data_IF_630035713413
#
_entry.id   IF_630035713413
#
_cell.length_a   1.000
_cell.length_b   1.000
_cell.length_c   1.000
_cell.angle_alpha   90.00
_cell.angle_beta   90.00
_cell.angle_gamma   90.00
#
_symmetry.space_group_name_H-M   'P 1'
#
loop_
_entity.id
_entity.type
_entity.pdbx_description
1 polymer ?
#
# COMPACT_ATOMS: atom_id res chain seq x y z
N UNK A 1 23.65 -33.10 2.73
CA UNK A 1 23.89 -31.81 2.87
C UNK A 1 22.31 -30.98 2.21
N UNK A 2 21.75 -30.58 2.84
CA UNK A 2 20.55 -29.90 1.37
C UNK A 2 20.94 -28.86 1.00
N UNK A 3 20.88 -29.00 -0.82
CA UNK A 3 21.25 -28.12 -1.69
C UNK A 3 20.17 -26.80 -1.25
N UNK A 4 20.77 -25.46 -0.55
CA UNK A 4 20.07 -24.71 -0.34
C UNK A 4 19.56 -23.64 -1.41
N UNK A 5 19.74 -23.96 -2.84
CA UNK A 5 19.52 -23.15 -3.95
C UNK A 5 18.30 -23.71 -4.38
N UNK A 6 17.90 -25.26 -4.47
CA UNK A 6 17.25 -26.09 -4.48
C UNK A 6 15.59 -26.04 -3.57
N UNK A 7 16.04 -25.76 -2.49
CA UNK A 7 14.85 -25.33 -1.75
C UNK A 7 14.47 -24.32 -1.41
N UNK A 8 15.16 -23.02 -1.86
CA UNK A 8 14.81 -21.54 -2.27
C UNK A 8 13.80 -21.22 -3.23
N UNK A 9 14.48 -22.13 -4.41
CA UNK A 9 13.56 -22.32 -5.30
C UNK A 9 12.14 -23.28 -5.62
N UNK A 10 12.09 -23.88 -4.29
CA UNK A 10 10.70 -24.68 -3.93
C UNK A 10 10.07 -23.55 -3.56
N UNK A 11 10.81 -22.85 -2.35
CA UNK A 11 10.24 -21.85 -0.96
C UNK A 11 9.40 -20.79 -2.40
N UNK A 12 10.11 -20.15 -3.35
CA UNK A 12 9.44 -19.04 -4.03
C UNK A 12 8.16 -19.60 -5.06
N UNK A 13 8.12 -21.35 -5.23
CA UNK A 13 7.07 -21.74 -6.28
C UNK A 13 5.99 -22.28 -5.31
N UNK A 14 6.07 -22.76 -4.45
CA UNK A 14 5.11 -24.00 -3.26
C UNK A 14 5.00 -22.91 -2.18
N UNK A 15 5.64 -21.93 -1.51
CA UNK A 15 5.12 -21.35 -0.39
C UNK A 15 6.01 -21.82 0.39
N UNK A 16 6.99 -20.64 1.45
CA UNK A 16 7.81 -20.76 2.35
C UNK A 16 7.52 -22.44 3.31
N UNK A 17 6.17 -22.31 4.04
CA UNK A 17 5.71 -23.31 4.99
C UNK A 17 5.55 -24.43 4.16
N UNK A 18 4.99 -24.61 3.13
CA UNK A 18 4.46 -26.07 2.60
C UNK A 18 5.69 -26.46 2.32
N UNK A 19 6.92 -25.31 1.72
CA UNK A 19 8.20 -26.76 0.93
C UNK A 19 9.15 -26.98 2.34
N UNK A 20 8.91 -26.29 3.70
CA UNK A 20 9.19 -26.58 5.03
C UNK A 20 8.81 -27.53 5.91
N UNK A 21 7.62 -27.58 5.82
CA UNK A 21 6.89 -29.11 6.01
C UNK A 21 6.86 -30.29 5.20
N UNK A 22 7.35 -30.23 4.25
CA UNK A 22 7.69 -31.44 3.11
C UNK A 22 9.09 -31.91 3.54
N UNK A 23 10.17 -31.06 3.61
CA UNK A 23 11.58 -31.15 3.73
C UNK A 23 11.68 -32.17 5.06
N UNK A 24 10.88 -31.47 6.45
CA UNK A 24 10.76 -32.15 7.22
C UNK A 24 10.13 -33.49 7.11
N UNK A 25 8.88 -33.85 6.77
CA UNK A 25 8.21 -35.02 6.53
C UNK A 25 9.54 -36.13 5.79
N UNK A 26 9.86 -35.46 4.89
CA UNK A 26 11.35 -36.28 4.33
C UNK A 26 12.35 -36.82 4.66
N UNK A 27 12.40 -36.14 6.13
CA UNK A 27 13.81 -36.03 6.92
C UNK A 27 14.83 -35.21 6.27
N UNK A 28 14.78 -34.44 5.35
CA UNK A 28 15.81 -33.64 4.26
C UNK A 28 16.17 -32.53 6.13
N UNK A 29 15.43 -32.48 6.64
CA UNK A 29 16.00 -31.08 7.79
C UNK A 29 15.34 -31.40 8.96
N UNK A 30 16.33 -30.90 10.29
CA UNK A 30 16.00 -31.47 11.54
C UNK A 30 15.13 -30.91 11.78
N UNK A 31 13.99 -30.75 13.05
CA UNK A 31 13.91 -29.86 14.33
C UNK A 31 14.19 -28.83 14.94
N UNK A 32 15.46 -28.82 14.83
CA UNK A 32 16.45 -27.41 15.20
C UNK A 32 17.12 -26.49 13.93
N UNK A 33 16.62 -27.15 12.88
CA UNK A 33 17.16 -26.54 11.45
C UNK A 33 15.29 -25.96 11.57
N UNK A 34 14.62 -26.35 11.35
CA UNK A 34 13.18 -25.90 11.55
C UNK A 34 12.79 -24.66 12.20
N UNK A 35 13.44 -24.94 13.77
CA UNK A 35 13.18 -23.93 14.61
C UNK A 35 13.78 -22.23 14.06
N UNK A 36 15.24 -22.74 13.94
CA UNK A 36 15.95 -22.01 13.14
C UNK A 36 15.15 -20.75 11.85
N UNK A 37 14.95 -21.42 11.24
CA UNK A 37 14.23 -21.37 9.93
C UNK A 37 13.07 -19.95 10.11
N UNK A 38 12.33 -20.57 11.39
CA UNK A 38 10.61 -20.15 11.67
C UNK A 38 11.92 -18.63 12.48
N UNK A 39 12.39 -18.82 13.33
CA UNK A 39 12.96 -18.05 14.16
C UNK A 39 13.19 -16.50 13.47
N UNK A 40 14.02 -17.22 11.51
CA UNK A 40 14.31 -16.10 11.03
C UNK A 40 12.96 -15.54 10.02
N UNK A 41 11.90 -16.37 9.90
CA UNK A 41 10.85 -15.90 9.51
C UNK A 41 10.13 -14.46 10.56
N UNK A 42 10.12 -15.03 11.32
CA UNK A 42 9.62 -14.12 12.37
C UNK A 42 10.52 -12.59 12.40
N UNK A 43 11.69 -12.48 12.64
CA UNK A 43 12.35 -11.67 12.39
C UNK A 43 12.15 -10.80 11.00
N UNK A 44 12.38 -11.27 10.36
CA UNK A 44 11.32 -10.55 9.11
C UNK A 44 10.38 -10.29 8.50
N UNK A 45 9.14 -10.58 9.02
CA UNK A 45 8.04 -10.41 10.00
C UNK A 45 7.76 -9.54 10.35
N UNK A 46 8.35 -9.42 11.64
CA UNK A 46 9.01 -8.14 12.05
C UNK A 46 9.51 -6.87 11.05
N UNK A 47 10.62 -6.80 11.34
CA UNK A 47 10.84 -5.74 10.32
C UNK A 47 9.64 -5.48 9.25
N UNK A 48 9.14 -6.01 8.82
CA UNK A 48 7.79 -5.59 7.92
C UNK A 48 7.02 -5.12 8.32
N UNK A 49 6.62 -5.80 9.18
CA UNK A 49 5.47 -4.93 10.27
C UNK A 49 6.09 -3.40 10.65
N UNK A 50 7.91 -3.15 11.07
CA UNK A 50 8.07 -1.93 11.59
C UNK A 50 7.89 -1.20 10.39
N UNK A 51 8.34 -1.70 8.84
CA UNK A 51 7.86 -0.93 7.93
C UNK A 51 6.78 -0.42 7.40
N UNK A 52 5.92 -1.54 7.78
CA UNK A 52 4.50 -0.62 7.08
C UNK A 52 3.91 0.23 8.51
N UNK A 53 4.42 -0.01 9.21
CA UNK A 53 4.26 1.40 10.83
C UNK A 53 4.80 2.57 10.44
N UNK A 54 6.55 2.73 9.86
CA UNK A 54 7.05 3.95 9.75
C UNK A 54 5.99 4.71 8.14
N UNK A 55 5.35 3.72 7.10
CA UNK A 55 4.57 3.87 5.94
C UNK A 55 3.42 4.71 6.37
N UNK A 56 2.69 4.10 7.11
CA UNK A 56 1.67 4.22 8.34
C UNK A 56 1.65 5.81 8.63
N UNK A 57 2.80 6.15 9.46
CA UNK A 57 2.91 7.44 10.15
C UNK A 57 3.50 8.53 8.76
N UNK A 58 4.21 7.86 8.21
CA UNK A 58 4.25 8.98 6.90
C UNK A 58 3.17 9.64 5.80
N UNK A 59 2.35 8.42 6.14
CA UNK A 59 0.51 8.79 5.49
C UNK A 59 -0.11 10.33 6.27
N UNK A 60 0.15 9.78 7.53
CA UNK A 60 -0.70 10.72 8.75
C UNK A 60 0.22 12.11 8.66
N UNK A 61 1.11 12.17 8.40
CA UNK A 61 2.16 12.87 8.10
C UNK A 61 1.13 13.97 6.84
N UNK A 62 1.36 13.45 5.67
CA UNK A 62 0.57 14.26 4.72
C UNK A 62 -0.72 14.39 4.58
N UNK A 63 -1.40 13.77 5.18
CA UNK A 63 -2.55 13.94 5.41
C UNK A 63 -2.55 15.27 6.59
N UNK A 64 -1.89 15.22 7.63
CA UNK A 64 -1.53 16.64 8.72
C UNK A 64 -1.33 17.77 7.93
N UNK A 65 -0.05 17.84 6.71
CA UNK A 65 -0.03 19.13 5.90
C UNK A 65 -0.90 19.61 4.77
N UNK A 66 -2.12 18.27 4.65
CA UNK A 66 -3.11 18.57 3.55
C UNK A 66 -4.14 19.28 4.13
N UNK A 67 -4.36 18.48 5.46
CA UNK A 67 -5.47 19.19 6.10
C UNK A 67 -4.70 20.61 6.78
N UNK A 68 -3.86 21.40 7.08
CA UNK A 68 -3.50 22.54 7.28
C UNK A 68 -3.20 23.57 5.75
N UNK A 69 -3.10 22.93 4.57
CA UNK A 69 -3.65 23.52 3.61
C UNK A 69 -4.86 24.07 3.23
N UNK A 70 -5.81 23.00 3.59
CA UNK A 70 -7.19 23.32 3.36
C UNK A 70 -7.56 24.21 4.61
N UNK A 71 -7.12 24.23 5.46
CA UNK A 71 -7.57 25.33 6.82
C UNK A 71 -7.23 26.63 6.25
N UNK A 72 -5.79 26.57 5.86
CA UNK A 72 -5.46 28.15 5.41
C UNK A 72 -6.52 28.68 4.67
N UNK A 73 -6.57 27.58 3.72
CA UNK A 73 -7.73 28.06 2.38
C UNK A 73 -9.33 28.17 2.97
N UNK A 74 -9.78 28.17 3.92
CA UNK A 74 -10.99 28.12 4.63
C UNK A 74 -10.60 29.29 5.70
N UNK A 75 -9.55 29.59 5.99
CA UNK A 75 -9.37 30.96 6.89
C UNK A 75 -9.50 32.14 6.01
N UNK A 76 -9.23 32.58 4.72
CA UNK A 76 -9.23 33.53 4.21
C UNK A 76 -10.60 34.35 3.69
N UNK A 77 -10.58 35.20 4.03
CA UNK A 77 -11.67 36.27 4.12
C UNK A 77 -11.68 37.06 3.11
N UNK A 78 -12.02 36.99 1.98
CA UNK A 78 -11.81 38.05 0.76
C UNK A 78 -11.66 37.11 -0.58
N UNK A 79 -11.80 37.53 -1.73
CA UNK A 79 -11.65 37.07 -3.19
C UNK A 79 -10.21 37.43 -3.64
N UNK A 80 -9.14 36.99 -2.41
CA UNK A 80 -7.92 36.73 -3.07
C UNK A 80 -8.02 35.38 -4.94
N UNK A 81 -7.47 35.52 -5.23
CA UNK A 81 -6.91 34.86 -6.74
C UNK A 81 -6.16 33.71 -5.91
N UNK A 82 -6.44 31.99 -6.03
CA UNK A 82 -6.28 30.75 -5.38
C UNK A 82 -4.94 31.02 -6.38
N UNK A 83 -3.39 31.55 -4.93
CA UNK A 83 -2.47 31.77 -5.58
C UNK A 83 -2.02 30.50 -5.92
N UNK A 84 -1.55 30.43 -7.72
CA UNK A 84 -1.62 28.91 -8.24
C UNK A 84 -0.57 27.81 -7.32
N UNK A 85 0.83 28.55 -6.72
CA UNK A 85 1.63 27.83 -5.97
C UNK A 85 0.96 27.04 -5.09
N UNK A 86 -0.49 27.52 -4.02
CA UNK A 86 -0.77 26.45 -2.87
C UNK A 86 -1.68 25.31 -3.85
N UNK A 87 -2.35 25.69 -4.69
CA UNK A 87 -3.04 24.72 -5.38
C UNK A 87 -2.34 23.58 -6.00
N UNK A 88 -0.53 24.27 -6.35
CA UNK A 88 -0.12 23.32 -6.92
C UNK A 88 0.71 22.90 -5.74
N UNK A 89 1.16 23.41 -4.68
CA UNK A 89 1.32 22.48 -2.80
C UNK A 89 0.30 21.25 -2.65
N UNK A 90 -0.55 21.38 -3.28
CA UNK A 90 -1.70 20.17 -2.66
C UNK A 90 -2.06 19.55 -3.16
N UNK A 91 -1.75 19.63 -4.79
CA UNK A 91 -1.55 18.42 -5.80
C UNK A 91 -0.01 18.01 -5.40
N UNK A 92 1.01 18.56 -4.98
CA UNK A 92 2.34 17.78 -4.48
C UNK A 92 1.93 16.77 -3.42
N UNK A 93 1.25 17.07 -2.24
CA UNK A 93 1.15 16.47 -1.39
C UNK A 93 -0.38 15.06 -1.66
N UNK A 94 -1.16 15.29 -2.44
CA UNK A 94 -1.92 13.93 -3.02
C UNK A 94 -0.55 13.05 -4.35
N UNK A 95 0.52 13.59 -5.09
CA UNK A 95 1.03 12.97 -5.34
C UNK A 95 1.79 12.08 -4.22
N UNK A 96 1.93 13.15 -3.18
CA UNK A 96 3.37 11.87 -1.89
C UNK A 96 2.19 11.15 -1.14
N UNK A 97 0.96 11.38 -1.25
CA UNK A 97 0.09 10.20 -0.51
C UNK A 97 -0.14 8.95 -1.24
N UNK A 98 -0.33 9.08 -2.50
CA UNK A 98 -0.44 8.32 -3.38
C UNK A 98 0.56 7.32 -3.41
N UNK A 99 2.52 8.16 -3.54
CA UNK A 99 3.28 7.02 -3.27
C UNK A 99 3.29 6.13 -2.22
N UNK A 100 3.15 7.02 -0.95
CA UNK A 100 3.11 6.23 0.34
C UNK A 100 1.90 4.94 0.16
N UNK A 101 1.18 5.01 -0.23
CA UNK A 101 -0.08 3.86 -0.71
C UNK A 101 0.35 3.29 -1.34
N UNK A 102 0.98 3.56 -2.33
CA UNK A 102 1.78 1.99 -3.08
C UNK A 102 3.18 2.03 -2.52
N UNK A 103 3.40 2.55 -1.43
CA UNK A 103 4.49 1.46 -0.52
C UNK A 103 4.59 0.48 0.20
N UNK A 104 2.77 0.89 1.08
CA UNK A 104 2.18 -0.31 1.77
C UNK A 104 1.78 -1.07 0.90
N UNK A 105 1.41 -1.17 -0.11
CA UNK A 105 0.87 -1.74 -0.89
C UNK A 105 2.04 -3.01 -1.23
N UNK A 106 3.03 -2.59 -1.60
CA UNK A 106 4.26 -3.20 -1.64
C UNK A 106 4.58 -4.16 -0.74
N UNK A 107 5.04 -3.36 0.41
CA UNK A 107 4.96 -4.19 1.88
C UNK A 107 3.72 -5.62 1.99
N UNK A 108 2.59 -5.25 1.84
CA UNK A 108 1.48 -6.13 1.50
C UNK A 108 1.82 -7.31 0.79
N UNK A 109 2.51 -6.87 -0.76
CA UNK A 109 2.94 -7.84 -1.82
C UNK A 109 3.77 -9.08 -0.93
N UNK A 110 4.92 -8.00 -0.92
CA UNK A 110 6.21 -8.68 0.24
C UNK A 110 5.63 -9.99 0.97
N UNK A 111 4.80 -9.71 1.82
CA UNK A 111 3.98 -10.46 2.85
C UNK A 111 3.57 -11.94 2.08
N UNK A 112 2.98 -11.31 0.79
CA UNK A 112 2.13 -13.07 0.42
C UNK A 112 3.09 -13.68 -1.08
N UNK A 113 3.91 -12.57 -1.37
CA UNK A 113 4.97 -13.16 -2.15
C UNK A 113 5.91 -14.67 -1.21
N UNK A 114 6.01 -14.69 0.19
CA UNK A 114 6.77 -15.20 0.67
C UNK A 114 5.94 -16.57 1.41
N UNK A 115 4.67 -16.30 1.70
CA UNK A 115 3.55 -16.79 2.58
C UNK A 115 2.82 -18.26 1.52
N UNK A 116 2.27 -17.37 -0.01
CA UNK A 116 1.41 -18.07 -0.57
C UNK A 116 2.16 -16.94 -1.96
N UNK A 117 2.98 -17.35 -2.91
CA UNK A 117 3.45 -16.73 -3.74
C UNK A 117 1.92 -16.85 -5.09
N UNK A 118 1.32 -18.52 -4.99
CA UNK A 118 0.53 -18.55 -5.75
C UNK A 118 -1.06 -17.81 -6.09
N UNK A 119 -1.05 -17.01 -4.53
CA UNK A 119 -2.10 -15.78 -4.72
C UNK A 119 -1.69 -14.93 -4.63
N UNK A 120 -0.69 -14.73 -5.22
CA UNK A 120 0.07 -12.68 -5.61
C UNK A 120 -1.08 -12.76 -6.89
N UNK A 121 -0.38 -13.43 -8.30
CA UNK A 121 -1.81 -12.87 -9.36
C UNK A 121 -3.13 -12.57 -9.20
N UNK A 122 -3.95 -13.42 -8.21
CA UNK A 122 -5.58 -13.34 -7.83
C UNK A 122 -5.80 -11.89 -6.54
N UNK A 123 -4.51 -11.33 -5.82
CA UNK A 123 -4.52 -10.54 -5.58
C UNK A 123 -4.69 -9.31 -6.03
N UNK A 124 -3.11 -9.42 -6.96
CA UNK A 124 -3.14 -8.41 -7.78
C UNK A 124 -4.40 -7.95 -8.67
N UNK A 125 -5.28 -9.03 -9.25
CA UNK A 125 -6.49 -9.27 -9.66
C UNK A 125 -7.49 -8.40 -9.22
N UNK A 126 -7.87 -8.99 -7.74
CA UNK A 126 -8.94 -7.98 -6.45
C UNK A 126 -8.33 -6.87 -6.57
N UNK A 127 -7.38 -6.18 -6.55
CA UNK A 127 -6.71 -4.89 -6.69
C UNK A 127 -7.61 -4.08 -7.84
N UNK A 128 -6.67 -4.44 -8.93
CA UNK A 128 -7.07 -4.34 -10.21
C UNK A 128 -8.48 -3.64 -10.44
N UNK A 129 -9.35 -4.65 -9.65
CA UNK A 129 -10.89 -4.37 -9.75
C UNK A 129 -11.23 -3.44 -8.95
N UNK A 130 -11.14 -3.45 -7.91
CA UNK A 130 -11.35 -3.02 -6.55
C UNK A 130 -11.36 -1.18 -7.26
N UNK A 131 -9.50 -0.72 -7.76
CA UNK A 131 -9.15 0.60 -8.36
C UNK A 131 -10.57 0.85 -9.65
N UNK A 132 -10.70 -0.20 -10.77
CA UNK A 132 -11.70 -0.05 -11.54
C UNK A 132 -13.08 0.33 -11.03
N UNK A 133 -13.38 -0.28 -9.75
CA UNK A 133 -14.56 0.04 -9.12
C UNK A 133 -14.88 1.37 -8.94
N UNK A 134 -14.01 1.58 -8.09
CA UNK A 134 -13.76 3.29 -7.23
C UNK A 134 -13.87 4.23 -8.57
N UNK A 135 -13.00 4.39 -9.81
CA UNK A 135 -12.72 4.75 -10.89
C UNK A 135 -14.75 4.91 -11.44
N UNK A 136 -15.27 3.94 -11.59
CA UNK A 136 -15.89 3.68 -12.17
C UNK A 136 -17.43 4.49 -11.22
N UNK A 137 -17.36 4.29 -9.86
CA UNK A 137 -18.15 4.76 -8.95
C UNK A 137 -17.62 6.39 -9.04
N UNK A 138 -16.52 7.24 -8.80
CA UNK A 138 -16.12 8.65 -9.21
C UNK A 138 -16.76 9.28 -10.29
N UNK A 139 -16.64 8.05 -11.71
CA UNK A 139 -17.25 8.58 -12.67
C UNK A 139 -18.80 9.00 -12.82
N UNK A 140 -19.13 7.71 -12.10
CA UNK A 140 -20.86 7.96 -11.82
C UNK A 140 -21.13 9.32 -10.66
N UNK A 141 -20.04 9.23 -9.73
CA UNK A 141 -20.38 10.72 -9.04
C UNK A 141 -19.61 12.00 -9.38
N UNK A 142 -19.38 12.61 -10.55
CA UNK A 142 -19.19 13.36 -11.40
C UNK A 142 -19.97 14.13 -11.98
N UNK A 143 -21.15 13.09 -11.42
CA UNK A 143 -22.74 13.44 -12.58
C UNK A 143 -22.78 14.44 -11.35
N UNK A 144 -22.82 13.97 -9.83
CA UNK A 144 -22.86 14.69 -8.62
C UNK A 144 -22.01 15.99 -8.22
N UNK A 145 -21.11 15.92 -8.58
CA UNK A 145 -20.39 17.75 -8.62
C UNK A 145 -21.10 18.45 -9.75
N UNK A 146 -22.00 18.24 -10.39
CA UNK A 146 -22.52 18.96 -11.29
C UNK A 146 -23.57 19.63 -11.26
N UNK A 147 -23.99 19.23 -9.67
CA UNK A 147 -25.65 19.40 -9.04
C UNK A 147 -25.03 20.43 -8.23
N UNK A 148 -23.63 20.56 -7.18
CA UNK A 148 -23.33 21.88 -6.45
C UNK A 148 -22.98 22.91 -7.51
N UNK A 149 -23.61 23.32 -8.51
CA UNK A 149 -22.82 24.30 -9.08
C UNK A 149 -22.92 25.40 -8.80
N UNK A 150 -23.26 25.72 -7.11
CA UNK A 150 -23.49 26.50 -6.48
C UNK A 150 -21.70 27.23 -6.06
N UNK A 151 -21.07 26.71 -6.20
CA UNK A 151 -19.66 26.68 -5.33
C UNK A 151 -18.51 26.87 -6.84
N UNK A 152 -18.84 26.72 -7.69
CA UNK A 152 -18.39 26.89 -8.87
C UNK A 152 -18.93 28.53 -9.61
N UNK A 153 -20.36 29.04 -9.73
CA UNK A 153 -20.81 30.06 -9.80
C UNK A 153 -20.09 31.16 -9.39
N UNK A 154 -19.60 30.91 -7.45
CA UNK A 154 -18.89 32.00 -7.02
C UNK A 154 -17.49 32.14 -7.15
N UNK A 155 -17.08 31.50 -7.73
CA UNK A 155 -15.69 31.37 -8.33
C UNK A 155 -15.33 32.36 -9.70
N UNK A 156 -16.39 32.24 -10.65
CA UNK A 156 -16.41 32.73 -12.00
C UNK A 156 -17.53 33.68 -12.34
N UNK A 157 -17.88 34.56 -10.96
CA UNK A 157 -18.54 35.47 -10.82
C UNK A 157 -17.72 36.90 -10.02
#
# INVERSE_FOLDING_TARGET
MVDVRKLQAKMMKEGAFVTLEQARIKGEITPDETGRFLAQVFEWLEEIVQEGKKETKRLEQVLGRMEALARRQKQRRGPVPLVHHETDAFENEVHTLLGWVASLYETQLKIYSFINPQDVPEKLRQMASAQFNLWSMRQASGKLMRKDSSAFKELMS
#
